data_IF_608421086454
#
_entry.id   IF_608421086454
#
_cell.length_a   1.000
_cell.length_b   1.000
_cell.length_c   1.000
_cell.angle_alpha   90.00
_cell.angle_beta   90.00
_cell.angle_gamma   90.00
#
_symmetry.space_group_name_H-M   'P 1'
#
loop_
_entity.id
_entity.type
_entity.pdbx_description
1 polymer ?
#
# COMPACT_ATOMS: atom_id res chain seq x y z
N UNK A 1 -18.54 27.50 -7.29
CA UNK A 1 -18.01 26.26 -6.49
C UNK A 1 -16.67 26.48 -5.54
N UNK A 2 -16.36 26.63 -4.32
CA UNK A 2 -15.54 26.59 -4.03
C UNK A 2 -14.44 24.73 -3.35
N UNK A 3 -13.44 25.12 -4.13
CA UNK A 3 -12.63 23.70 -4.17
C UNK A 3 -12.61 23.24 -2.61
N UNK A 4 -13.01 21.74 -2.92
CA UNK A 4 -12.68 20.81 -1.78
C UNK A 4 -10.82 20.67 -1.31
N UNK A 5 -11.03 21.56 -0.29
CA UNK A 5 -9.30 21.51 0.49
C UNK A 5 -8.73 20.15 0.47
N UNK A 6 -7.91 20.06 -0.12
CA UNK A 6 -7.03 18.78 0.29
C UNK A 6 -5.94 19.06 1.30
N UNK A 7 -6.52 18.34 2.27
CA UNK A 7 -6.32 18.10 3.60
C UNK A 7 -5.03 17.15 3.46
N UNK A 8 -3.93 17.95 3.72
CA UNK A 8 -2.12 17.46 3.94
C UNK A 8 -1.97 17.28 2.90
N UNK A 9 -0.38 17.68 2.35
CA UNK A 9 0.68 17.13 1.46
C UNK A 9 1.60 16.79 2.41
N UNK A 10 1.05 15.26 2.71
CA UNK A 10 2.02 14.31 3.28
C UNK A 10 2.89 14.03 2.28
N UNK A 11 4.55 14.15 2.41
CA UNK A 11 5.80 13.95 1.35
C UNK A 11 5.31 12.44 0.88
N UNK A 12 5.97 11.85 0.05
CA UNK A 12 6.05 10.56 -0.27
C UNK A 12 6.93 9.62 0.65
N UNK A 13 6.14 8.71 1.26
CA UNK A 13 6.77 7.44 2.42
C UNK A 13 7.99 6.92 1.47
N UNK A 14 9.24 6.44 1.74
CA UNK A 14 10.34 5.58 1.29
C UNK A 14 9.69 4.48 0.20
N UNK A 15 8.58 3.68 0.76
CA UNK A 15 7.81 2.76 0.08
C UNK A 15 7.86 3.34 -1.56
N UNK A 16 6.74 4.48 -1.34
CA UNK A 16 6.36 5.14 -2.41
C UNK A 16 7.32 5.90 -3.20
N UNK A 17 8.68 6.58 -2.64
CA UNK A 17 9.74 7.02 -3.64
C UNK A 17 10.54 5.49 -4.02
N UNK A 18 10.38 4.63 -3.58
CA UNK A 18 10.92 3.45 -4.34
C UNK A 18 9.84 2.90 -5.26
N UNK A 19 8.83 3.23 -5.31
CA UNK A 19 7.90 2.52 -6.24
C UNK A 19 7.72 3.68 -7.21
N UNK A 20 8.07 4.70 -6.69
CA UNK A 20 8.17 6.39 -8.24
C UNK A 20 9.17 5.81 -8.85
N UNK A 21 10.34 5.30 -8.26
CA UNK A 21 11.64 5.08 -9.20
C UNK A 21 11.84 3.91 -9.86
N UNK A 22 11.19 2.58 -9.29
CA UNK A 22 11.56 1.52 -9.85
C UNK A 22 10.88 0.42 -9.80
N UNK A 23 9.45 1.16 -9.86
CA UNK A 23 8.30 0.15 -9.78
C UNK A 23 7.95 -1.22 -9.31
N UNK A 24 7.34 -1.86 -9.55
CA UNK A 24 6.77 -2.89 -8.61
C UNK A 24 8.03 -4.19 -8.57
N UNK A 25 8.73 -4.33 -9.36
CA UNK A 25 9.84 -4.96 -9.80
C UNK A 25 10.89 -4.61 -8.41
N UNK A 26 10.74 -3.46 -7.51
CA UNK A 26 12.05 -3.17 -6.46
C UNK A 26 10.51 -3.37 -5.12
N UNK A 27 9.38 -3.89 -5.17
CA UNK A 27 8.71 -4.38 -4.05
C UNK A 27 8.74 -5.90 -4.21
N UNK A 28 8.82 -6.28 -2.55
CA UNK A 28 8.04 -7.50 -2.38
C UNK A 28 6.82 -7.36 -2.16
N UNK A 29 6.08 -8.73 -2.27
CA UNK A 29 4.59 -9.26 -1.67
C UNK A 29 4.02 -8.10 -1.32
N UNK A 30 4.70 -7.99 0.31
CA UNK A 30 4.18 -7.60 1.98
C UNK A 30 4.10 -5.84 0.87
N UNK A 31 5.20 -5.33 0.72
CA UNK A 31 5.13 -3.99 -0.04
C UNK A 31 4.70 -3.48 -0.44
N UNK A 32 4.10 -4.54 -1.49
CA UNK A 32 3.11 -4.46 -2.48
C UNK A 32 1.72 -4.17 -2.10
N UNK A 33 1.61 -4.82 -1.06
CA UNK A 33 0.26 -5.04 -0.52
C UNK A 33 0.20 -3.38 0.01
N UNK A 34 1.18 -3.29 1.44
CA UNK A 34 1.36 -2.24 1.77
C UNK A 34 1.07 -1.00 1.31
N UNK A 35 1.20 -0.78 0.02
CA UNK A 35 1.53 0.13 -0.88
C UNK A 35 -0.62 0.40 -1.48
N UNK A 36 -0.95 -0.86 -1.73
CA UNK A 36 -2.11 -0.96 -2.39
C UNK A 36 -3.03 -0.24 -0.92
N UNK A 37 -2.64 -1.03 0.19
CA UNK A 37 -3.72 -0.61 1.54
C UNK A 37 -3.05 1.04 1.88
N UNK A 38 -2.05 1.45 1.46
CA UNK A 38 -1.98 2.95 2.08
C UNK A 38 -2.76 4.48 0.68
N UNK A 39 -3.79 3.36 0.02
CA UNK A 39 -4.48 4.07 -1.17
C UNK A 39 -5.42 4.35 -0.47
N UNK A 40 -6.04 3.45 0.57
CA UNK A 40 -7.13 3.34 1.27
C UNK A 40 -7.19 3.68 2.58
N UNK A 41 -5.95 3.62 3.16
CA UNK A 41 -6.15 3.22 4.97
C UNK A 41 -5.27 4.35 5.01
N UNK A 42 -4.82 4.79 6.46
CA UNK A 42 -4.36 5.60 7.17
C UNK A 42 -3.36 4.69 7.28
N UNK A 43 -1.51 5.67 6.80
CA UNK A 43 -0.40 4.62 6.56
C UNK A 43 0.06 4.15 8.23
N UNK A 44 0.01 4.54 9.21
CA UNK A 44 0.56 3.92 10.61
C UNK A 44 -0.27 2.30 10.76
N UNK A 45 -1.73 2.05 9.71
CA UNK A 45 -1.76 0.76 9.57
C UNK A 45 -1.29 -0.07 8.71
N UNK A 46 -1.13 0.33 7.43
CA UNK A 46 -0.79 -0.60 6.24
C UNK A 46 0.17 -1.49 6.61
N UNK A 47 1.08 -1.30 7.03
CA UNK A 47 2.47 -2.26 7.54
C UNK A 47 1.71 -3.72 8.22
N UNK A 48 1.58 -3.18 9.00
CA UNK A 48 0.65 -4.25 9.74
C UNK A 48 -0.07 -5.19 9.26
N UNK A 49 -1.15 -4.19 8.61
CA UNK A 49 -2.25 -5.12 7.72
C UNK A 49 -1.90 -6.19 6.80
N UNK A 50 -0.50 -5.38 5.84
CA UNK A 50 -0.19 -5.83 4.79
C UNK A 50 0.39 -7.18 5.12
N UNK A 51 1.41 -7.37 5.89
CA UNK A 51 1.80 -8.69 7.10
C UNK A 51 0.86 -9.49 7.66
N UNK A 52 -0.28 -8.95 8.31
CA UNK A 52 -1.21 -10.03 8.38
C UNK A 52 -2.20 -10.73 7.10
N UNK A 53 -1.89 -10.00 5.81
CA UNK A 53 -2.32 -10.14 4.37
C UNK A 53 -1.71 -10.87 4.14
N UNK A 54 -0.29 -10.80 4.13
CA UNK A 54 0.40 -11.98 3.38
C UNK A 54 0.91 -13.17 4.03
N UNK A 55 0.41 -13.49 5.66
CA UNK A 55 0.27 -14.61 6.67
C UNK A 55 -1.32 -15.19 6.08
N UNK A 56 -1.91 -15.00 6.01
CA UNK A 56 -3.37 -15.46 5.71
C UNK A 56 -2.94 -16.03 4.47
N UNK A 57 -2.86 -15.23 3.54
CA UNK A 57 -3.38 -15.39 1.53
C UNK A 57 -1.76 -15.36 1.01
N UNK A 58 -0.62 -15.65 1.99
CA UNK A 58 0.63 -16.32 1.45
C UNK A 58 1.34 -15.66 0.75
N UNK A 59 0.77 -15.02 -0.57
CA UNK A 59 1.66 -13.92 -1.60
C UNK A 59 0.36 -13.06 -2.13
N UNK A 60 1.02 -12.12 -2.71
CA UNK A 60 0.26 -11.21 -3.55
C UNK A 60 -1.09 -11.65 -4.65
N UNK A 61 -0.76 -12.80 -5.25
CA UNK A 61 -1.25 -13.43 -6.07
C UNK A 61 -2.86 -13.53 -5.25
N UNK A 62 -2.26 -14.49 -4.31
CA UNK A 62 -3.66 -14.79 -3.11
C UNK A 62 -4.40 -14.12 -2.63
N UNK A 63 -3.80 -12.81 -2.35
CA UNK A 63 -4.33 -11.84 -1.26
C UNK A 63 -5.43 -11.21 -2.97
N UNK A 64 -5.26 -10.95 -3.79
CA UNK A 64 -5.74 -10.10 -5.17
C UNK A 64 -7.02 -11.08 -4.83
N UNK A 65 -6.64 -12.06 -5.26
CA UNK A 65 -7.69 -13.65 -5.90
C UNK A 65 -8.99 -14.33 -4.52
N UNK A 66 -8.58 -13.13 -2.96
CA UNK A 66 -9.35 -13.87 -2.24
C UNK A 66 -10.73 -13.79 -2.22
N UNK A 67 -11.74 -14.30 -1.75
CA UNK A 67 -13.05 -14.02 -1.91
C UNK A 67 -13.67 -13.23 0.05
N UNK A 68 -14.21 -12.32 0.14
CA UNK A 68 -15.10 -11.91 1.08
C UNK A 68 -15.09 -13.18 2.30
#
# INVERSE_FOLDING_TARGET
MPSGMLRGQRGLTPLQERFIKSGFEALDDQETIELLLSLVLPHRKCRKLAKECLERFKNLRGFLTASP
#
